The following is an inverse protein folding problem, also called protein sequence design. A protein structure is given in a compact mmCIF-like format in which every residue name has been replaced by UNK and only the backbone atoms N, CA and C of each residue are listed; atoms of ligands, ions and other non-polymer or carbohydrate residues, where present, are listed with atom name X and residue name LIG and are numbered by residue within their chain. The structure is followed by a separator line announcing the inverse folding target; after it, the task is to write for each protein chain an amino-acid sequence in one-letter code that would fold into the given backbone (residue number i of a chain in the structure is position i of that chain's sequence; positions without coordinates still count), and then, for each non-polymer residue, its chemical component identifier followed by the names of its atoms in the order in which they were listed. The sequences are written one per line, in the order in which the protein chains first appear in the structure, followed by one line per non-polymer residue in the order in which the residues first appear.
data_IF_280407064202
#
_entry.id   IF_280407064202
#
_cell.length_a   1.000
_cell.length_b   1.000
_cell.length_c   1.000
_cell.angle_alpha   90.00
_cell.angle_beta   90.00
_cell.angle_gamma   90.00
#
_symmetry.space_group_name_H-M   'P 1'
#
loop_
_entity.id
_entity.type
_entity.pdbx_description
1 polymer ?
#
# COMPACT_ATOMS: atom_id res chain seq x y z
N UNK A 1 9.44 -48.07 48.71
CA UNK A 1 9.14 -47.87 47.46
C UNK A 1 10.10 -46.68 46.74
N UNK A 2 10.95 -46.68 46.83
CA UNK A 2 11.80 -45.64 46.00
C UNK A 2 11.61 -45.75 44.72
N UNK A 3 10.58 -45.15 43.96
CA UNK A 3 11.01 -44.85 42.23
C UNK A 3 12.28 -44.56 42.02
N UNK A 4 13.46 -45.32 40.98
CA UNK A 4 14.34 -45.19 40.64
C UNK A 4 14.12 -43.80 39.78
N UNK A 5 14.96 -42.51 39.95
CA UNK A 5 15.37 -41.66 39.35
C UNK A 5 15.13 -41.34 37.87
N UNK A 6 15.25 -42.57 37.76
CA UNK A 6 15.00 -42.42 36.13
C UNK A 6 13.44 -42.62 35.23
N UNK A 7 12.45 -43.09 36.25
CA UNK A 7 11.23 -43.10 36.13
C UNK A 7 10.86 -41.50 36.41
N UNK A 8 11.45 -41.14 37.02
CA UNK A 8 10.50 -39.83 37.74
C UNK A 8 11.24 -38.74 36.36
N UNK A 9 12.66 -38.74 35.46
CA UNK A 9 12.92 -37.85 34.52
C UNK A 9 12.51 -38.46 33.53
N UNK A 10 12.02 -39.70 32.78
CA UNK A 10 11.31 -40.18 31.79
C UNK A 10 9.83 -39.77 32.15
N UNK A 11 9.35 -39.42 33.47
CA UNK A 11 7.99 -38.71 32.89
C UNK A 11 7.90 -37.42 33.18
N UNK A 12 9.09 -36.06 33.84
CA UNK A 12 9.35 -35.16 33.46
C UNK A 12 9.90 -34.81 31.93
N UNK A 13 10.52 -35.61 31.34
CA UNK A 13 10.38 -35.69 29.44
C UNK A 13 9.38 -36.01 29.03
N UNK A 14 8.29 -36.88 29.26
CA UNK A 14 6.92 -37.23 29.39
C UNK A 14 5.94 -35.99 28.53
N UNK A 15 6.27 -35.35 29.98
CA UNK A 15 5.15 -33.88 30.28
C UNK A 15 5.62 -32.88 29.52
N UNK A 16 6.93 -32.50 29.66
CA UNK A 16 7.45 -31.40 28.55
C UNK A 16 7.31 -31.99 26.65
N UNK A 17 7.57 -33.15 26.09
CA UNK A 17 6.91 -33.62 25.32
C UNK A 17 5.34 -33.01 24.82
N UNK A 18 4.54 -33.23 25.48
CA UNK A 18 3.18 -33.18 25.53
C UNK A 18 2.60 -31.67 25.55
N UNK A 19 3.39 -30.47 26.33
CA UNK A 19 3.43 -29.24 26.72
C UNK A 19 4.13 -28.75 24.96
N UNK A 20 5.24 -29.09 24.33
CA UNK A 20 5.70 -28.91 23.27
C UNK A 20 5.15 -28.75 22.10
N UNK A 21 4.06 -30.12 22.30
CA UNK A 21 3.41 -30.69 21.14
C UNK A 21 2.36 -29.54 20.71
N UNK A 22 1.61 -29.32 21.83
CA UNK A 22 0.38 -27.98 21.90
C UNK A 22 0.63 -26.54 21.58
N UNK A 23 1.90 -26.18 22.26
CA UNK A 23 3.14 -24.98 21.93
C UNK A 23 2.98 -25.10 20.56
N UNK A 24 3.46 -25.91 19.64
CA UNK A 24 4.02 -25.88 18.33
C UNK A 24 2.72 -26.10 17.74
N UNK A 25 1.48 -26.88 17.97
CA UNK A 25 0.04 -26.56 17.32
C UNK A 25 0.32 -24.81 17.43
N UNK A 26 -0.09 -24.31 18.69
CA UNK A 26 -0.82 -23.40 18.80
C UNK A 26 -0.06 -22.22 17.97
N UNK A 27 1.38 -22.42 18.20
CA UNK A 27 2.24 -21.06 17.19
C UNK A 27 2.02 -21.28 15.95
N UNK A 28 2.07 -22.26 15.10
CA UNK A 28 1.39 -22.51 14.21
C UNK A 28 0.12 -22.17 13.50
N UNK A 29 -0.63 -22.46 14.16
CA UNK A 29 -1.65 -22.15 13.74
C UNK A 29 -1.91 -20.58 13.98
N UNK A 30 -1.98 -20.07 15.22
CA UNK A 30 -2.01 -18.91 15.69
C UNK A 30 -1.08 -17.59 14.64
N UNK A 31 0.20 -18.24 14.45
CA UNK A 31 1.13 -17.39 13.80
C UNK A 31 0.61 -17.45 12.42
N UNK A 32 -0.24 -18.06 11.79
CA UNK A 32 -0.61 -18.52 10.17
C UNK A 32 -1.51 -17.22 10.09
N UNK A 33 -2.69 -17.51 11.17
CA UNK A 33 -4.18 -16.48 11.35
C UNK A 33 -3.25 -14.86 11.18
N UNK A 34 -2.29 -14.51 11.91
CA UNK A 34 -1.49 -13.38 12.74
C UNK A 34 -1.23 -12.70 11.73
N UNK A 35 -0.12 -13.38 10.80
CA UNK A 35 0.81 -13.23 9.54
C UNK A 35 -0.72 -12.63 8.65
N UNK A 36 -1.38 -13.59 8.27
CA UNK A 36 -2.48 -13.14 7.30
C UNK A 36 -3.56 -11.94 7.35
N UNK A 37 -3.90 -11.84 8.57
CA UNK A 37 -4.43 -10.31 8.92
C UNK A 37 -3.69 -9.23 9.18
N UNK A 38 -2.01 -9.46 9.39
CA UNK A 38 -0.91 -8.43 9.21
C UNK A 38 -1.03 -8.01 7.68
N UNK A 39 -0.46 -9.23 6.82
CA UNK A 39 -0.59 -8.89 5.42
C UNK A 39 -1.69 -8.19 5.14
N UNK A 40 -3.28 -8.62 5.21
CA UNK A 40 -4.24 -7.77 4.64
C UNK A 40 -4.17 -6.33 5.25
N UNK A 41 -3.48 -6.12 6.38
CA UNK A 41 -3.91 -4.76 6.88
C UNK A 41 -3.01 -3.80 5.79
N UNK A 42 -1.29 -4.62 5.66
CA UNK A 42 -0.27 -4.16 4.97
C UNK A 42 -0.64 -3.76 3.73
N UNK A 43 -1.64 -4.67 2.72
CA UNK A 43 -1.92 -3.81 1.66
C UNK A 43 -2.65 -3.36 1.51
N UNK A 44 -3.50 -2.82 2.60
CA UNK A 44 -4.82 -2.43 2.89
C UNK A 44 -4.66 -0.57 2.73
N UNK A 45 -3.13 -0.46 3.61
CA UNK A 45 -2.31 1.01 3.71
C UNK A 45 -1.96 0.63 2.77
N UNK A 46 -1.32 -0.23 2.14
CA UNK A 46 -0.41 0.13 0.89
C UNK A 46 -1.64 1.05 -0.36
N UNK A 47 -2.50 -0.15 -0.17
CA UNK A 47 -3.71 0.57 -1.56
C UNK A 47 -4.08 1.95 -1.00
N UNK A 48 -4.56 2.65 0.02
CA UNK A 48 -4.30 3.40 0.42
C UNK A 48 -3.11 4.42 0.23
N UNK A 49 -2.45 4.53 0.49
CA UNK A 49 -1.14 5.29 0.18
C UNK A 49 -0.87 5.61 -1.64
N UNK A 50 -1.58 4.35 -2.34
CA UNK A 50 -1.80 4.78 -3.58
C UNK A 50 -2.42 5.54 -4.01
N UNK A 51 -3.64 5.06 -3.44
CA UNK A 51 -5.04 6.52 -3.97
C UNK A 51 -4.49 7.83 -3.50
N UNK A 52 -3.81 7.88 -2.59
CA UNK A 52 -3.68 9.29 -1.44
C UNK A 52 -2.51 9.89 -2.99
N UNK A 53 -1.43 9.28 -3.24
CA UNK A 53 -0.40 9.79 -4.03
C UNK A 53 -1.28 10.11 -5.56
N UNK A 54 -2.24 8.81 -5.92
CA UNK A 54 -2.40 9.03 -7.33
C UNK A 54 -3.48 10.57 -6.96
N UNK A 55 -4.03 10.24 -6.46
CA UNK A 55 -5.54 11.78 -6.46
C UNK A 55 -4.61 13.02 -6.39
N UNK A 56 -3.08 13.04 -5.64
CA UNK A 56 -2.30 14.14 -5.36
C UNK A 56 -1.88 14.85 -6.52
N UNK A 57 -0.79 13.80 -7.14
CA UNK A 57 -0.81 14.05 -8.64
C UNK A 57 -1.53 14.31 -9.85
N UNK A 58 -2.85 13.99 -10.02
CA UNK A 58 -3.79 14.21 -10.30
C UNK A 58 -4.36 15.91 -10.48
N UNK A 59 -4.66 16.11 -9.16
CA UNK A 59 -4.77 17.49 -8.74
C UNK A 59 -3.64 18.83 -8.78
N UNK A 60 -2.45 18.12 -8.90
CA UNK A 60 -0.96 19.19 -8.89
C UNK A 60 -1.36 19.39 -10.55
N UNK A 61 -1.14 17.83 -11.68
CA UNK A 61 -0.67 17.82 -12.98
C UNK A 61 -2.14 18.51 -13.99
N UNK A 62 -3.28 18.46 -13.11
CA UNK A 62 -5.06 19.21 -13.99
C UNK A 62 -4.30 20.63 -13.30
N UNK A 63 -4.20 21.08 -12.34
CA UNK A 63 -3.75 22.43 -11.85
C UNK A 63 -3.16 23.01 -12.77
N UNK A 64 -2.23 22.56 -13.74
CA UNK A 64 -1.25 22.70 -13.99
C UNK A 64 -1.47 22.80 -15.62
N UNK A 65 -2.47 22.09 -15.96
CA UNK A 65 -3.06 22.39 -17.35
C UNK A 65 -3.56 24.12 -17.57
N UNK A 66 -2.66 25.03 -18.22
CA UNK A 66 -3.09 26.13 -18.66
C UNK A 66 -3.43 26.74 -17.98
N UNK A 67 -3.05 26.80 -16.28
CA UNK A 67 -3.46 27.67 -15.29
C UNK A 67 -5.03 27.15 -14.81
N UNK A 68 -5.04 26.17 -15.20
CA UNK A 68 -6.78 25.37 -14.42
C UNK A 68 -6.65 25.42 -12.93
N UNK A 69 -5.72 25.68 -12.33
CA UNK A 69 -5.46 25.87 -10.52
C UNK A 69 -6.08 27.35 -10.27
N UNK A 70 -6.16 28.13 -11.23
CA UNK A 70 -6.59 29.38 -11.08
C UNK A 70 -8.03 29.25 -11.43
N UNK A 71 -8.97 28.30 -11.96
CA UNK A 71 -10.16 28.23 -11.91
C UNK A 71 -10.97 28.09 -11.02
N UNK A 72 -11.65 29.21 -10.32
CA UNK A 72 -12.14 28.83 -8.79
C UNK A 72 -13.67 28.67 -8.84
N UNK A 73 -13.82 28.93 -10.57
CA UNK A 73 -15.18 28.69 -10.52
C UNK A 73 -15.73 27.02 -10.10
N UNK A 74 -14.71 25.87 -10.19
CA UNK A 74 -14.67 24.42 -9.88
C UNK A 74 -14.19 23.74 -8.84
N UNK A 75 -14.67 23.04 -8.43
CA UNK A 75 -14.05 22.77 -6.51
C UNK A 75 -13.25 21.24 -7.62
N UNK A 76 -12.08 21.48 -7.71
CA UNK A 76 -11.29 20.09 -8.05
C UNK A 76 -11.38 19.40 -7.07
N UNK A 77 -11.64 19.49 -5.83
CA UNK A 77 -11.70 18.24 -5.03
C UNK A 77 -12.64 17.69 -4.61
N UNK A 78 -13.99 18.22 -5.02
CA UNK A 78 -15.24 17.05 -4.89
C UNK A 78 -14.91 16.46 -6.35
N UNK A 79 -14.37 16.74 -7.25
CA UNK A 79 -14.19 15.99 -8.61
C UNK A 79 -12.77 14.63 -9.30
N UNK A 80 -12.18 15.07 -8.55
CA UNK A 80 -10.70 14.48 -7.99
C UNK A 80 -11.05 12.87 -6.74
N UNK A 81 -11.67 12.34 -7.30
CA UNK A 81 -11.82 11.06 -6.13
C UNK A 81 -11.27 9.38 -6.09
N UNK A 82 -11.19 9.19 -4.85
CA UNK A 82 -10.40 7.82 -4.89
C UNK A 82 -10.81 6.86 -6.39
N UNK A 83 -11.77 7.41 -7.06
CA UNK A 83 -12.42 6.29 -8.26
C UNK A 83 -12.74 7.01 -9.43
N UNK A 84 -11.97 8.26 -9.21
CA UNK A 84 -11.58 8.87 -10.79
C UNK A 84 -10.89 9.34 -10.90
N UNK A 85 -9.88 9.89 -10.04
CA UNK A 85 -8.29 10.31 -10.41
C UNK A 85 -7.88 10.06 -11.74
N UNK A 86 -7.56 8.34 -11.68
CA UNK A 86 -6.86 7.71 -12.78
C UNK A 86 -7.85 7.29 -14.05
N UNK A 87 -9.46 7.90 -14.12
CA UNK A 87 -9.98 7.47 -15.38
C UNK A 87 -9.77 8.57 -16.51
N UNK A 88 -9.30 8.59 -17.73
CA UNK A 88 -8.97 9.35 -18.98
C UNK A 88 -10.39 10.10 -18.82
N UNK A 89 -11.50 8.89 -18.98
CA UNK A 89 -12.88 9.61 -19.59
C UNK A 89 -13.46 11.06 -18.36
N UNK A 90 -13.23 10.30 -16.58
CA UNK A 90 -13.32 11.61 -15.72
C UNK A 90 -12.74 12.14 -16.36
N UNK A 91 -11.96 12.72 -16.26
CA UNK A 91 -10.98 14.17 -16.22
C UNK A 91 -11.24 14.68 -17.47
N UNK A 92 -10.84 14.13 -18.76
CA UNK A 92 -11.32 14.61 -20.10
C UNK A 92 -12.82 15.02 -20.35
N UNK A 93 -14.10 14.94 -19.36
CA UNK A 93 -15.51 15.13 -19.01
C UNK A 93 -15.58 16.54 -18.71
N UNK A 94 -14.06 16.83 -17.27
CA UNK A 94 -14.67 17.42 -16.79
C UNK A 94 -13.74 18.97 -17.26
N UNK A 95 -12.76 18.76 -17.90
CA UNK A 95 -11.82 19.81 -18.68
C UNK A 95 -12.23 20.48 -19.97
N UNK A 96 -13.64 19.42 -20.75
CA UNK A 96 -13.83 19.98 -21.52
C UNK A 96 -15.49 21.02 -20.98
N UNK A 97 -15.76 20.39 -20.07
CA UNK A 97 -17.32 21.44 -19.23
C UNK A 97 -16.20 22.63 -18.45
N UNK A 98 -15.23 22.46 -18.09
CA UNK A 98 -14.77 24.30 -17.77
C UNK A 98 -14.29 24.59 -19.03
N UNK A 99 -13.97 24.54 -20.47
CA UNK A 99 -14.00 24.83 -21.75
C UNK A 99 -15.22 25.59 -21.94
N UNK A 100 -16.32 24.73 -21.94
CA UNK A 100 -17.60 25.13 -22.29
C UNK A 100 -17.59 26.37 -21.53
N UNK A 101 -17.62 26.52 -20.25
CA UNK A 101 -17.47 27.78 -19.21
C UNK A 101 -16.86 29.33 -19.69
N UNK A 102 -15.68 28.97 -20.45
CA UNK A 102 -15.52 29.96 -20.97
C UNK A 102 -15.96 30.77 -21.76
N UNK A 103 -17.10 30.13 -22.45
CA UNK A 103 -17.81 31.05 -23.40
C UNK A 103 -19.44 31.51 -22.94
N UNK A 104 -19.56 30.41 -21.57
CA UNK A 104 -20.95 30.65 -20.69
C UNK A 104 -20.84 31.81 -19.87
N UNK A 105 -19.86 32.29 -18.96
CA UNK A 105 -19.75 32.72 -18.10
C UNK A 105 -19.08 34.38 -18.38
N UNK A 106 -19.32 35.36 -18.73
CA UNK A 106 -18.59 36.88 -18.53
C UNK A 106 -17.21 36.71 -17.32
N UNK A 107 -17.48 36.56 -16.49
CA UNK A 107 -16.41 36.19 -15.74
C UNK A 107 -15.30 35.41 -15.66
N UNK A 108 -15.66 34.21 -16.15
CA UNK A 108 -14.67 33.44 -16.86
C UNK A 108 -13.92 33.90 -17.61
N UNK A 109 -13.96 34.61 -18.68
CA UNK A 109 -13.33 34.77 -19.73
C UNK A 109 -11.94 35.31 -19.24
N UNK A 110 -11.96 36.52 -17.77
CA UNK A 110 -10.94 36.44 -17.31
C UNK A 110 -9.93 35.79 -16.81
N UNK A 111 -10.07 34.47 -16.76
CA UNK A 111 -9.36 33.86 -16.39
C UNK A 111 -8.37 33.26 -17.20
N UNK A 112 -6.82 32.61 -16.53
CA UNK A 112 -5.45 32.27 -16.96
C UNK A 112 -6.15 31.41 -18.27
N UNK A 113 -6.90 30.33 -17.56
CA UNK A 113 -7.44 29.38 -18.64
C UNK A 113 -8.25 29.79 -19.93
N UNK A 114 -9.38 30.29 -19.71
CA UNK A 114 -10.17 30.82 -20.83
C UNK A 114 -9.14 31.67 -21.51
N UNK A 115 -8.82 32.87 -21.53
CA UNK A 115 -6.99 33.58 -22.11
C UNK A 115 -6.63 32.62 -22.95
N UNK A 116 -5.82 31.57 -22.39
CA UNK A 116 -5.09 31.22 -23.19
C UNK A 116 -5.79 30.62 -23.99
N UNK A 117 -7.05 29.41 -23.94
CA UNK A 117 -7.67 29.10 -24.90
C UNK A 117 -8.16 29.79 -26.05
N UNK A 118 -8.47 31.25 -25.61
CA UNK A 118 -8.76 31.88 -26.41
C UNK A 118 -7.52 32.25 -27.34
N UNK A 119 -6.25 32.20 -26.98
CA UNK A 119 -4.98 32.86 -27.72
C UNK A 119 -5.06 31.83 -28.67
N UNK A 120 -5.00 29.94 -28.23
CA UNK A 120 -4.78 28.93 -28.76
C UNK A 120 -6.00 28.74 -29.90
N UNK A 121 -7.07 29.40 -29.37
CA UNK A 121 -7.83 28.96 -30.79
C UNK A 121 -7.38 29.94 -32.31
N UNK A 122 -7.00 31.03 -31.87
CA UNK A 122 -6.15 32.52 -32.88
C UNK A 122 -5.29 31.36 -33.88
N UNK A 123 -4.81 30.43 -33.20
CA UNK A 123 -3.55 29.74 -33.54
C UNK A 123 -4.31 28.48 -35.13
N UNK A 124 -3.78 29.03 -36.39
CA UNK A 124 -4.16 28.17 -37.41
C UNK A 124 -3.30 26.67 -36.87
N UNK A 125 -4.59 25.86 -37.39
CA UNK A 125 -4.45 24.44 -36.98
C UNK A 125 -4.28 23.51 -35.63
N UNK A 126 -4.66 24.95 -34.28
CA UNK A 126 -4.60 24.42 -33.16
C UNK A 126 -6.46 24.12 -32.94
N UNK A 127 -6.20 23.28 -32.31
CA UNK A 127 -8.09 22.57 -31.54
C UNK A 127 -7.71 22.46 -29.64
N UNK A 128 -7.93 24.20 -29.20
CA UNK A 128 -7.68 23.91 -27.67
C UNK A 128 -8.33 22.87 -27.12
N UNK A 129 -9.59 22.25 -27.27
CA UNK A 129 -10.68 20.93 -26.89
C UNK A 129 -9.67 20.08 -26.92
N UNK A 130 -8.70 19.53 -27.75
CA UNK A 130 -8.02 18.65 -28.36
C UNK A 130 -6.99 18.53 -27.42
N UNK A 131 -6.43 19.57 -27.08
CA UNK A 131 -4.93 20.07 -26.70
C UNK A 131 -5.03 19.80 -25.19
N UNK A 132 -6.91 20.15 -24.70
CA UNK A 132 -6.60 19.83 -22.66
C UNK A 132 -7.36 18.67 -22.72
N UNK A 133 -8.00 17.78 -23.65
CA UNK A 133 -8.14 16.80 -23.35
C UNK A 133 -7.05 16.01 -23.56
N UNK A 134 -6.71 15.45 -24.37
CA UNK A 134 -5.19 15.02 -24.21
C UNK A 134 -4.72 14.94 -22.98
N UNK A 135 -4.69 16.33 -22.59
CA UNK A 135 -3.61 16.67 -21.57
C UNK A 135 -4.22 16.22 -19.88
N UNK A 136 -5.66 16.20 -20.00
CA UNK A 136 -6.27 15.65 -19.03
C UNK A 136 -6.18 14.20 -18.70
N UNK A 137 -6.48 13.38 -20.30
CA UNK A 137 -6.04 11.73 -19.90
C UNK A 137 -4.95 10.78 -19.77
N UNK A 138 -3.17 11.84 -20.24
CA UNK A 138 -2.26 12.04 -19.76
C UNK A 138 -1.60 11.96 -18.48
N UNK A 139 -2.83 13.25 -17.70
CA UNK A 139 -2.69 13.21 -16.34
C UNK A 139 -3.56 12.02 -15.27
N UNK A 140 -4.66 11.80 -16.00
CA UNK A 140 -5.08 10.35 -15.73
C UNK A 140 -4.14 9.27 -15.52
N UNK A 141 -3.59 9.20 -16.52
CA UNK A 141 -2.17 7.78 -16.85
C UNK A 141 -1.52 8.40 -15.91
N UNK A 142 -0.59 9.32 -15.76
CA UNK A 142 0.51 9.42 -14.62
C UNK A 142 -0.04 9.47 -12.99
N UNK A 143 -1.54 9.87 -13.06
CA UNK A 143 -2.03 9.63 -11.68
C UNK A 143 -1.59 8.32 -11.37
N UNK A 144 -2.64 7.71 -12.31
CA UNK A 144 -2.49 5.70 -11.92
C UNK A 144 -1.57 4.95 -12.01
N UNK A 145 -0.17 5.81 -12.50
CA UNK A 145 1.20 5.24 -12.69
C UNK A 145 1.41 5.52 -11.21
N UNK A 146 1.26 6.82 -10.70
CA UNK A 146 1.87 7.07 -9.52
C UNK A 146 1.55 6.44 -8.38
N UNK A 147 0.08 6.45 -8.16
CA UNK A 147 -0.95 5.25 -7.59
C UNK A 147 0.24 4.07 -7.56
N UNK A 148 -0.07 3.18 -8.68
CA UNK A 148 0.75 1.84 -8.18
C UNK A 148 2.36 2.11 -7.75
N UNK A 149 3.14 3.07 -8.42
CA UNK A 149 4.41 2.89 -7.95
C UNK A 149 4.55 2.87 -5.84
N UNK A 150 3.31 4.26 -5.81
CA UNK A 150 3.63 4.44 -4.17
C UNK A 150 2.78 2.88 -3.54
N UNK A 151 2.05 2.57 -4.00
CA UNK A 151 1.76 1.48 -3.24
C UNK A 151 2.31 -0.33 -3.67
N UNK A 152 3.33 -0.01 -4.70
CA UNK A 152 4.47 -0.85 -4.58
C UNK A 152 5.40 -0.71 -3.67
N UNK A 153 5.83 0.52 -3.67
CA UNK A 153 6.80 1.22 -2.38
C UNK A 153 6.44 0.40 -1.20
N UNK A 154 5.35 1.20 -0.93
CA UNK A 154 4.39 0.11 0.77
C UNK A 154 4.70 -1.13 0.42
N UNK A 155 4.15 -2.02 -0.17
CA UNK A 155 4.18 -3.15 0.03
C UNK A 155 5.98 -3.86 0.15
N UNK A 156 6.64 -3.24 -0.39
CA UNK A 156 8.41 -3.35 -0.33
C UNK A 156 8.69 -3.16 0.87
N UNK A 157 8.18 -1.99 1.52
CA UNK A 157 8.19 -1.16 2.95
C UNK A 157 7.83 -2.42 4.13
N UNK A 158 6.40 -3.22 3.68
CA UNK A 158 6.28 -3.66 4.84
C UNK A 158 6.49 -4.97 5.16
N UNK A 159 7.01 -5.28 3.92
CA UNK A 159 7.75 -6.82 3.37
C UNK A 159 9.17 -6.50 4.65
N UNK A 160 9.68 -6.17 4.28
CA UNK A 160 11.27 -5.86 4.75
C UNK A 160 10.99 -5.43 6.50
N UNK A 161 10.01 -4.89 6.87
CA UNK A 161 9.90 -4.91 7.91
C UNK A 161 9.43 -6.41 8.93
N UNK A 162 8.53 -7.31 8.13
CA UNK A 162 8.52 -8.13 8.30
C UNK A 162 9.30 -9.10 8.35
N UNK A 163 9.94 -8.92 7.22
CA UNK A 163 11.45 -9.99 7.64
C UNK A 163 12.65 -10.10 8.35
N UNK A 164 12.65 -8.68 9.06
CA UNK A 164 12.91 -8.55 10.24
C UNK A 164 12.35 -8.91 11.31
N UNK A 165 11.13 -9.07 11.24
CA UNK A 165 10.48 -9.92 12.72
C UNK A 165 10.42 -11.30 12.54
N UNK A 166 11.13 -12.08 11.54
CA UNK A 166 10.72 -13.25 11.03
C UNK A 166 12.29 -13.61 11.34
N UNK A 167 13.16 -12.65 11.66
CA UNK A 167 14.78 -12.58 12.15
C UNK A 167 14.55 -13.89 13.45
N UNK A 168 13.94 -12.11 14.03
CA UNK A 168 13.91 -12.37 14.97
C UNK A 168 13.31 -13.59 15.80
N UNK A 169 12.54 -14.04 15.31
CA UNK A 169 11.66 -15.19 15.51
C UNK A 169 12.53 -16.59 15.45
N UNK A 170 12.84 -16.60 14.79
CA UNK A 170 14.47 -17.42 13.52
C UNK A 170 15.19 -17.39 14.61
N UNK A 171 15.89 -16.51 15.19
CA UNK A 171 16.79 -16.68 16.09
C UNK A 171 15.98 -17.02 17.34
N UNK A 172 15.08 -17.01 18.14
CA UNK A 172 14.07 -17.33 19.20
C UNK A 172 13.84 -19.04 18.81
N UNK A 173 13.53 -19.36 18.03
CA UNK A 173 13.25 -20.77 17.60
C UNK A 173 14.72 -21.72 17.70
N UNK A 174 15.64 -20.80 17.23
CA UNK A 174 17.11 -21.20 17.27
C UNK A 174 17.42 -21.92 18.56
N UNK A 175 17.13 -20.58 19.39
CA UNK A 175 17.48 -20.98 20.72
C UNK A 175 17.20 -22.05 21.40
N UNK A 176 15.59 -22.25 21.34
CA UNK A 176 14.91 -23.01 21.69
C UNK A 176 15.38 -24.76 21.46
N UNK A 177 15.73 -24.51 20.16
CA UNK A 177 16.44 -25.70 19.80
C UNK A 177 17.56 -26.64 20.16
N UNK A 178 18.41 -25.04 20.30
CA UNK A 178 19.85 -25.34 21.44
C UNK A 178 19.52 -26.04 22.66
N UNK A 179 18.79 -25.22 23.27
CA UNK A 179 18.29 -25.82 25.03
C UNK A 179 18.20 -27.05 24.50
N UNK A 180 17.02 -27.66 23.73
CA UNK A 180 16.47 -28.97 23.75
C UNK A 180 17.68 -29.60 23.68
N UNK A 181 18.41 -29.90 22.14
CA UNK A 181 19.57 -30.46 21.98
C UNK A 181 20.77 -30.36 23.40
N UNK A 182 20.83 -29.54 24.29
CA UNK A 182 21.61 -29.53 25.59
C UNK A 182 21.26 -30.50 26.23
N UNK A 183 19.78 -30.29 26.54
CA UNK A 183 19.13 -31.40 27.46
C UNK A 183 19.09 -32.36 27.11
N UNK A 184 18.87 -32.81 26.01
CA UNK A 184 18.99 -34.03 25.24
C UNK A 184 20.31 -34.86 25.24
N UNK A 185 21.20 -33.66 25.25
CA UNK A 185 22.57 -34.73 25.44
C UNK A 185 23.06 -34.79 26.70
N UNK A 186 22.57 -33.53 27.80
CA UNK A 186 23.10 -34.21 29.25
C UNK A 186 21.62 -35.67 29.76
N UNK A 187 20.92 -35.85 28.88
CA UNK A 187 19.99 -36.80 29.17
C UNK A 187 20.80 -38.09 28.80
N UNK A 188 21.22 -38.65 28.08
CA UNK A 188 22.32 -39.34 26.85
C UNK A 188 23.64 -39.42 27.91
N UNK A 189 23.91 -38.43 28.78
CA UNK A 189 25.08 -38.56 29.08
C UNK A 189 24.86 -39.47 30.34
N UNK A 190 23.41 -39.30 31.59
CA UNK A 190 23.16 -40.00 32.04
C UNK A 190 22.93 -40.93 32.37
N UNK A 191 22.61 -41.81 31.07
CA UNK A 191 22.17 -42.93 30.68
C UNK A 191 23.50 -44.17 30.39
N UNK A 192 24.37 -43.23 30.32
CA UNK A 192 25.94 -43.91 29.82
C UNK A 192 26.67 -44.22 31.22
N UNK A 193 26.62 -43.64 32.81
CA UNK A 193 26.97 -43.16 33.57
C UNK A 193 26.50 -43.89 34.96
#
# INVERSE_FOLDING_TARGET
MEKSLAEKVEIGCLRCGCGLGGVAAGVGIFGAIAVNELKKAAFAAAAQKGIEEGIKVAIEKLGSIIGLSEFKLMDWSAIVTPTTYYKPMELVFMVSKVYNKCSDVMDAEKTLFCRAIKAMSNEPKVSPIQVITKQAADVAAAADKAAKAAKEAEIIVANAESSYLYSAIGYSVTAILIIVLVMFNKCKLYIFF
#
